data_IF_298779327772
#
_entry.id   IF_298779327772
#
_cell.length_a   1.000
_cell.length_b   1.000
_cell.length_c   1.000
_cell.angle_alpha   90.00
_cell.angle_beta   90.00
_cell.angle_gamma   90.00
#
_symmetry.space_group_name_H-M   'P 1'
#
loop_
_entity.id
_entity.type
_entity.pdbx_description
1 polymer ?
#
# COMPACT_ATOMS: atom_id res chain seq x y z
N UNK A 1 1.14 51.61 25.69
CA UNK A 1 1.96 51.00 24.77
C UNK A 1 2.90 49.99 24.78
N UNK A 2 2.24 48.70 25.12
CA UNK A 2 2.99 47.29 25.11
C UNK A 2 2.00 46.34 24.51
N UNK A 3 2.22 45.54 23.75
CA UNK A 3 1.54 44.92 22.66
C UNK A 3 1.02 43.67 22.95
N UNK A 4 0.36 43.37 22.95
CA UNK A 4 -0.61 41.92 23.19
C UNK A 4 0.05 40.93 22.13
N UNK A 5 1.01 40.27 22.61
CA UNK A 5 1.53 38.71 22.05
C UNK A 5 0.37 38.32 21.50
N UNK A 6 -0.11 37.89 20.32
CA UNK A 6 -1.21 36.69 19.70
C UNK A 6 0.06 35.55 19.36
N UNK A 7 -0.30 34.94 20.34
CA UNK A 7 0.05 32.85 20.10
C UNK A 7 -0.17 32.38 19.39
N UNK A 8 -0.23 32.38 17.62
CA UNK A 8 -0.60 31.74 17.04
C UNK A 8 0.40 30.55 17.04
N UNK A 9 -0.72 29.62 17.82
CA UNK A 9 -1.01 28.57 18.32
C UNK A 9 -1.12 27.68 16.66
N UNK A 10 0.14 27.24 15.62
CA UNK A 10 0.04 26.55 14.53
C UNK A 10 -0.80 25.10 15.11
N UNK A 11 -1.95 25.07 14.57
CA UNK A 11 -2.09 23.62 14.79
C UNK A 11 -1.71 22.93 13.76
N UNK A 12 -0.85 22.31 13.62
CA UNK A 12 -0.55 20.93 13.43
C UNK A 12 -1.67 20.12 13.32
N UNK A 13 -1.88 19.80 12.56
CA UNK A 13 -2.76 18.42 12.67
C UNK A 13 -2.46 17.60 12.90
N UNK A 14 -2.72 16.82 14.63
CA UNK A 14 -1.91 16.17 14.80
C UNK A 14 -3.17 15.07 14.11
N UNK A 15 -2.66 14.31 12.76
CA UNK A 15 -3.01 13.54 12.54
C UNK A 15 -2.76 12.43 12.69
N UNK A 16 -3.80 11.33 13.68
CA UNK A 16 -3.88 10.71 14.37
C UNK A 16 -3.94 8.93 13.31
N UNK A 17 -2.31 8.85 12.92
CA UNK A 17 -2.43 7.52 12.48
C UNK A 17 -2.65 6.35 13.38
N UNK A 18 -2.45 5.23 12.24
CA UNK A 18 -2.69 4.22 13.10
C UNK A 18 -1.83 3.84 14.11
N UNK A 19 -1.85 3.23 15.23
CA UNK A 19 -1.02 3.01 16.55
C UNK A 19 0.39 2.12 16.21
N UNK A 20 0.51 1.26 14.92
CA UNK A 20 0.99 0.18 14.67
C UNK A 20 1.19 0.22 13.37
N UNK A 21 2.50 0.44 12.76
CA UNK A 21 3.02 -0.11 10.98
C UNK A 21 2.06 -0.44 10.07
N UNK A 22 1.10 -0.26 9.52
CA UNK A 22 0.22 -0.43 8.96
C UNK A 22 -0.75 0.69 7.75
N UNK A 23 -1.00 -0.14 6.49
CA UNK A 23 -1.15 1.11 5.66
C UNK A 23 -3.07 -0.08 5.04
N UNK A 24 -3.80 0.68 5.39
CA UNK A 24 -5.11 0.43 4.12
C UNK A 24 -5.08 1.41 2.94
N UNK A 25 -5.49 0.69 1.95
CA UNK A 25 -6.02 1.25 0.29
C UNK A 25 -7.34 0.87 0.01
N UNK A 26 -7.78 1.56 -0.69
CA UNK A 26 -9.31 1.18 -1.27
C UNK A 26 -8.74 1.52 -2.96
N UNK A 27 -8.70 0.94 -3.64
CA UNK A 27 -8.58 0.97 -5.44
C UNK A 27 -9.99 0.92 -5.99
N UNK A 28 -10.79 1.51 -7.16
CA UNK A 28 -11.57 1.76 -8.18
C UNK A 28 -10.79 1.01 -9.17
N UNK A 29 -11.71 0.46 -10.19
CA UNK A 29 -11.35 0.07 -11.38
C UNK A 29 -12.38 -0.16 -12.56
N UNK A 30 -12.44 0.60 -13.50
CA UNK A 30 -13.31 0.28 -14.54
C UNK A 30 -13.05 -0.89 -15.42
N UNK A 31 -12.43 -1.92 -14.89
CA UNK A 31 -12.10 -3.34 -15.41
C UNK A 31 -12.29 -3.79 -14.55
N UNK A 32 -12.46 -5.84 -14.86
CA UNK A 32 -13.04 -6.84 -14.02
C UNK A 32 -12.03 -6.94 -13.15
N UNK A 33 -12.63 -7.61 -12.02
CA UNK A 33 -11.87 -8.24 -10.85
C UNK A 33 -10.78 -9.14 -11.32
N UNK A 34 -11.30 -10.43 -12.75
CA UNK A 34 -10.35 -10.92 -13.04
C UNK A 34 -8.80 -10.32 -13.35
N UNK A 35 -8.82 -9.64 -14.32
CA UNK A 35 -7.92 -8.67 -14.97
C UNK A 35 -7.25 -8.17 -13.67
N UNK A 36 -7.91 -7.46 -12.62
CA UNK A 36 -6.88 -6.66 -11.45
C UNK A 36 -6.28 -8.24 -11.04
N UNK A 37 -6.76 -9.31 -10.45
CA UNK A 37 -6.45 -10.23 -10.03
C UNK A 37 -5.16 -10.85 -10.83
N UNK A 38 -5.64 -10.98 -11.76
CA UNK A 38 -4.34 -11.53 -12.49
C UNK A 38 -3.18 -11.01 -12.84
N UNK A 39 -3.39 -9.34 -12.97
CA UNK A 39 -2.34 -8.18 -12.92
C UNK A 39 -1.31 -8.09 -11.38
N UNK A 40 -2.29 -8.37 -10.26
CA UNK A 40 -1.51 -8.08 -9.36
C UNK A 40 -0.57 -9.85 -8.94
N UNK A 41 -1.52 -10.58 -8.95
CA UNK A 41 -0.78 -11.99 -8.82
C UNK A 41 0.31 -12.38 -9.58
N UNK A 42 0.60 -11.82 -11.37
CA UNK A 42 1.71 -11.70 -11.69
C UNK A 42 2.56 -10.94 -10.88
N UNK A 43 2.63 -10.06 -11.00
CA UNK A 43 3.32 -8.69 -10.49
C UNK A 43 3.97 -9.46 -9.03
N UNK A 44 3.01 -9.66 -8.10
CA UNK A 44 3.34 -10.57 -6.85
C UNK A 44 4.85 -11.50 -7.48
N UNK A 45 4.43 -12.65 -8.20
CA UNK A 45 5.55 -13.66 -8.75
C UNK A 45 6.42 -13.25 -9.39
N UNK A 46 6.83 -12.21 -10.43
CA UNK A 46 7.51 -11.33 -11.36
C UNK A 46 8.64 -11.01 -10.17
N UNK A 47 8.47 -10.62 -8.54
CA UNK A 47 9.19 -9.65 -7.56
C UNK A 47 8.92 -10.99 -6.34
N UNK A 48 9.25 -12.13 -6.76
CA UNK A 48 9.95 -13.09 -5.88
C UNK A 48 11.00 -13.16 -5.41
N UNK A 49 11.41 -12.59 -6.39
CA UNK A 49 13.80 -12.68 -5.63
C UNK A 49 13.98 -11.20 -5.47
N UNK A 50 15.32 -11.36 -5.78
CA UNK A 50 15.84 -9.98 -5.17
C UNK A 50 16.75 -9.26 -6.16
N UNK A 51 16.73 -9.86 -7.45
CA UNK A 51 16.63 -9.21 -8.73
C UNK A 51 16.21 -7.97 -9.28
N UNK A 52 15.04 -7.64 -8.72
CA UNK A 52 14.63 -6.35 -8.70
C UNK A 52 14.61 -5.61 -7.95
N UNK A 53 15.31 -5.83 -6.49
CA UNK A 53 16.23 -5.09 -5.50
C UNK A 53 16.49 -3.95 -5.98
N UNK A 54 17.83 -4.36 -6.93
CA UNK A 54 18.75 -3.31 -6.94
C UNK A 54 18.48 -1.88 -7.78
N UNK A 55 17.06 -2.02 -8.09
CA UNK A 55 16.20 -0.41 -9.13
C UNK A 55 16.08 0.35 -8.22
N UNK A 56 15.89 -0.11 -6.23
CA UNK A 56 15.27 0.96 -5.92
C UNK A 56 13.99 0.35 -5.15
N UNK A 57 13.11 1.36 -4.22
CA UNK A 57 11.26 1.58 -4.21
C UNK A 57 11.28 -0.56 -3.30
N UNK A 58 12.22 -1.13 -3.01
CA UNK A 58 11.90 -2.51 -2.43
C UNK A 58 11.54 -3.42 -3.38
N UNK A 59 11.18 -3.54 -4.89
CA UNK A 59 10.14 -3.96 -5.70
C UNK A 59 10.68 -5.45 -5.85
N UNK A 60 10.36 -6.12 -4.81
CA UNK A 60 11.05 -7.64 -4.85
C UNK A 60 10.57 -8.23 -3.71
N UNK A 61 11.10 -9.30 -3.28
CA UNK A 61 10.65 -10.67 -2.50
C UNK A 61 9.63 -10.44 -1.71
N UNK A 62 8.47 -10.15 -2.70
CA UNK A 62 7.20 -10.61 -2.18
C UNK A 62 6.77 -11.92 -2.59
N UNK A 63 5.74 -12.71 -1.53
CA UNK A 63 5.88 -13.99 -1.78
C UNK A 63 4.45 -14.28 -1.60
N UNK A 64 3.87 -14.61 -2.76
CA UNK A 64 2.64 -15.47 -2.85
C UNK A 64 2.33 -16.25 -1.82
N UNK A 65 1.41 -16.12 -0.66
CA UNK A 65 0.78 -17.42 0.24
C UNK A 65 -0.28 -17.82 0.25
N UNK A 66 -1.74 -17.24 -0.58
CA UNK A 66 -2.80 -17.69 -1.30
C UNK A 66 -3.23 -17.00 -2.11
N UNK A 67 -4.30 -17.33 -2.83
CA UNK A 67 -4.72 -16.40 -3.91
C UNK A 67 -5.94 -17.15 -4.71
N UNK A 68 -7.37 -16.06 -4.69
CA UNK A 68 -8.39 -16.27 -5.66
C UNK A 68 -8.72 -15.17 -6.01
N UNK A 69 -9.78 -15.37 -7.36
CA UNK A 69 -10.36 -14.13 -7.75
C UNK A 69 -10.76 -12.67 -6.84
N UNK A 70 -11.34 -13.44 -5.84
CA UNK A 70 -11.82 -12.72 -4.72
C UNK A 70 -10.91 -12.02 -3.35
N UNK A 71 -9.89 -12.72 -3.68
CA UNK A 71 -8.72 -12.33 -2.34
C UNK A 71 -6.82 -12.86 -2.60
N UNK A 72 -6.45 -11.76 -2.32
CA UNK A 72 -5.12 -12.19 -2.14
C UNK A 72 -4.34 -12.18 -0.97
N UNK A 73 -3.36 -12.98 -0.85
CA UNK A 73 -2.35 -13.28 0.77
C UNK A 73 -1.13 -12.82 0.17
N UNK A 74 -0.05 -12.64 0.50
CA UNK A 74 1.27 -12.13 0.35
C UNK A 74 2.35 -11.73 1.55
N UNK A 75 3.07 -11.68 1.07
CA UNK A 75 4.02 -11.28 2.23
C UNK A 75 4.71 -10.64 1.67
N UNK A 76 5.71 -9.59 1.79
CA UNK A 76 6.88 -8.67 1.74
C UNK A 76 7.63 -8.35 2.46
N UNK A 77 9.10 -9.17 2.34
CA UNK A 77 10.29 -9.19 2.48
C UNK A 77 11.12 -7.89 2.59
N UNK A 78 11.64 -6.98 3.49
CA UNK A 78 12.56 -5.86 3.74
C UNK A 78 13.81 -6.44 3.35
N UNK A 79 14.63 -6.24 1.67
CA UNK A 79 15.73 -6.94 1.65
C UNK A 79 16.95 -6.63 2.46
N UNK A 80 17.11 -5.26 3.01
CA UNK A 80 18.13 -5.40 3.80
C UNK A 80 17.69 -5.41 5.81
N UNK A 81 16.37 -5.29 6.28
CA UNK A 81 16.28 -5.51 7.41
C UNK A 81 15.50 -7.08 7.92
N UNK A 82 15.10 -7.41 6.66
CA UNK A 82 14.90 -8.24 7.20
C UNK A 82 13.31 -8.74 7.74
N UNK A 83 12.21 -7.62 7.87
CA UNK A 83 11.04 -7.53 8.86
C UNK A 83 10.34 -8.23 7.81
N UNK A 84 9.02 -8.58 8.36
CA UNK A 84 8.08 -9.45 6.86
C UNK A 84 6.84 -8.11 7.38
N UNK A 85 6.56 -8.14 6.22
CA UNK A 85 4.69 -7.52 6.28
C UNK A 85 3.75 -8.52 5.48
N UNK A 86 2.94 -8.08 6.30
CA UNK A 86 1.87 -9.20 5.44
C UNK A 86 1.24 -8.21 4.69
N UNK A 87 0.42 -8.56 3.82
CA UNK A 87 -0.71 -7.90 2.44
C UNK A 87 -1.61 -8.74 2.35
N UNK A 88 -2.90 -8.43 2.48
CA UNK A 88 -4.40 -9.23 2.52
C UNK A 88 -5.02 -7.69 1.04
N UNK A 89 -5.08 -8.41 0.13
CA UNK A 89 -5.83 -8.11 -0.61
C UNK A 89 -7.05 -8.49 -1.01
N UNK A 90 -8.72 -8.01 -0.79
CA UNK A 90 -10.31 -8.28 -1.14
C UNK A 90 -10.48 -7.76 -2.18
N UNK A 91 -11.54 -8.59 -3.15
CA UNK A 91 -11.84 -7.60 -4.68
C UNK A 91 -13.23 -8.21 -4.26
N UNK A 92 -13.92 -6.86 -5.00
CA UNK A 92 -15.32 -7.44 -5.33
C UNK A 92 -15.79 -6.67 -6.52
N UNK A 93 -16.27 -7.32 -7.34
CA UNK A 93 -17.10 -6.38 -8.38
C UNK A 93 -18.19 -5.95 -8.36
N UNK A 94 -18.39 -5.32 -9.28
CA UNK A 94 -19.75 -3.88 -9.28
C UNK A 94 -19.89 -3.95 -10.56
N UNK A 95 -21.35 -3.14 -10.52
CA UNK A 95 -21.65 -2.61 -11.95
C UNK A 95 -22.26 -3.88 -12.98
N UNK A 96 -22.65 -4.87 -12.66
CA UNK A 96 -22.72 -6.20 -13.72
C UNK A 96 -21.41 -6.47 -13.87
N UNK A 97 -20.18 -6.82 -13.15
CA UNK A 97 -19.10 -7.43 -12.90
C UNK A 97 -18.24 -6.45 -13.66
N UNK A 98 -18.54 -5.65 -14.18
CA UNK A 98 -17.47 -4.77 -15.31
C UNK A 98 -16.77 -3.86 -14.67
N UNK A 99 -16.56 -3.71 -13.42
CA UNK A 99 -15.94 -2.73 -12.83
C UNK A 99 -15.49 -3.65 -11.17
N UNK A 100 -14.12 -3.22 -10.34
CA UNK A 100 -13.76 -3.58 -9.44
C UNK A 100 -12.84 -2.85 -8.61
N UNK A 101 -13.59 -3.20 -7.35
CA UNK A 101 -13.56 -2.44 -6.12
C UNK A 101 -12.13 -3.59 -5.41
N UNK A 102 -11.19 -3.17 -5.20
CA UNK A 102 -10.03 -3.45 -4.47
C UNK A 102 -9.78 -3.04 -2.64
N UNK A 103 -9.55 -3.89 -1.76
CA UNK A 103 -9.45 -3.39 -0.44
C UNK A 103 -8.25 -3.92 -0.04
N UNK A 104 -6.81 -2.94 -0.09
CA UNK A 104 -5.53 -4.15 0.25
C UNK A 104 -5.06 -3.41 1.74
N UNK A 105 -4.59 -4.02 2.61
CA UNK A 105 -4.28 -4.10 3.42
C UNK A 105 -2.82 -4.38 3.75
N UNK A 106 -1.54 -3.66 4.50
CA UNK A 106 -0.54 -4.18 4.49
C UNK A 106 -0.44 -3.62 6.12
N UNK A 107 0.76 -4.57 6.43
CA UNK A 107 0.85 -4.50 8.09
C UNK A 107 2.20 -5.43 8.59
N UNK A 108 2.76 -4.59 9.25
CA UNK A 108 4.26 -4.87 9.90
C UNK A 108 4.10 -6.34 10.84
N UNK A 109 4.87 -7.42 10.49
CA UNK A 109 4.44 -8.48 11.93
C UNK A 109 5.05 -8.15 13.02
N UNK A 110 5.96 -7.03 12.65
CA UNK A 110 7.15 -6.26 14.04
C UNK A 110 6.24 -5.54 15.04
N UNK A 111 5.52 -6.03 15.85
CA UNK A 111 4.63 -5.46 16.95
C UNK A 111 5.18 -4.13 17.50
N UNK A 112 6.44 -3.84 17.82
CA UNK A 112 6.63 -2.77 18.25
C UNK A 112 6.68 -1.44 17.37
N UNK A 113 6.90 -1.82 16.00
CA UNK A 113 6.86 -0.49 14.99
C UNK A 113 5.32 -0.29 14.73
N UNK A 114 5.80 1.14 15.33
CA UNK A 114 4.48 1.98 15.24
C UNK A 114 5.08 3.43 13.83
N UNK A 115 6.18 3.53 13.34
CA UNK A 115 6.83 3.99 12.55
C UNK A 115 7.09 3.21 11.24
N UNK A 116 6.74 3.44 10.22
CA UNK A 116 7.28 2.59 8.84
C UNK A 116 7.80 3.62 7.81
N UNK A 117 8.36 4.72 8.14
CA UNK A 117 8.99 5.61 6.60
C UNK A 117 7.37 5.64 5.48
N UNK A 118 6.24 5.16 5.59
CA UNK A 118 5.43 4.85 4.96
C UNK A 118 5.46 3.45 4.06
N UNK A 119 6.50 2.57 4.55
CA UNK A 119 6.59 1.52 3.89
C UNK A 119 5.17 0.34 3.47
N UNK A 120 4.47 0.47 4.17
CA UNK A 120 3.18 -0.30 4.48
C UNK A 120 2.17 0.03 3.14
N UNK A 121 2.42 1.79 2.66
CA UNK A 121 1.67 1.97 1.85
C UNK A 121 2.87 1.50 0.27
N UNK A 122 4.07 1.84 0.53
CA UNK A 122 4.70 1.41 -0.66
C UNK A 122 4.87 -0.29 -1.19
N UNK A 123 4.79 -0.95 0.12
CA UNK A 123 4.03 -2.73 -0.21
C UNK A 123 2.81 -2.38 -1.12
N UNK A 124 2.38 -1.86 -0.53
CA UNK A 124 1.17 -1.95 -1.70
C UNK A 124 1.22 -1.26 -2.66
N UNK A 125 1.58 0.21 -3.20
CA UNK A 125 1.27 1.19 -3.77
C UNK A 125 2.17 0.56 -5.06
N UNK A 126 3.82 -0.06 -4.94
CA UNK A 126 4.40 -0.68 -5.63
C UNK A 126 3.99 -1.88 -6.75
N UNK A 127 3.16 -2.48 -6.16
CA UNK A 127 2.60 -3.77 -7.03
C UNK A 127 1.29 -3.00 -7.84
N UNK A 128 1.10 -1.88 -7.54
CA UNK A 128 -0.29 -1.57 -8.62
C UNK A 128 0.73 -0.66 -9.19
N UNK A 129 1.93 0.05 -9.35
CA UNK A 129 2.60 0.49 -10.35
C UNK A 129 3.26 -0.62 -10.90
N UNK A 130 3.83 -1.34 -10.57
CA UNK A 130 4.63 -2.54 -11.24
C UNK A 130 3.69 -2.66 -11.89
N UNK A 131 2.44 -3.46 -12.05
CA UNK A 131 1.50 -4.11 -12.76
C UNK A 131 0.51 -3.58 -13.88
N UNK A 132 0.72 -1.95 -13.72
CA UNK A 132 0.37 -1.19 -14.70
C UNK A 132 -0.98 -0.65 -14.50
N UNK A 133 -1.61 -1.28 -13.03
CA UNK A 133 -3.01 -0.93 -13.07
C UNK A 133 -2.81 0.35 -12.66
N UNK A 134 -2.15 0.76 -11.83
CA UNK A 134 -2.23 2.40 -11.77
C UNK A 134 -2.76 3.61 -13.45
N UNK A 135 -2.30 3.20 -14.72
CA UNK A 135 -2.63 3.25 -15.68
C UNK A 135 -4.36 2.86 -16.08
N UNK A 136 -4.98 2.02 -15.32
CA UNK A 136 -6.09 0.99 -15.77
C UNK A 136 -7.37 2.32 -16.18
N UNK A 137 -8.33 1.72 -16.90
CA UNK A 137 -9.39 2.44 -16.81
C UNK A 137 -10.35 2.68 -15.43
N UNK A 138 -10.57 4.41 -15.29
CA UNK A 138 -11.09 4.32 -13.91
C UNK A 138 -10.18 4.12 -12.98
N UNK A 139 -9.25 3.96 -13.05
CA UNK A 139 -8.24 3.92 -11.56
C UNK A 139 -8.81 4.66 -10.34
N UNK A 140 -8.96 4.89 -9.43
CA UNK A 140 -8.73 5.44 -8.30
C UNK A 140 -8.57 5.15 -7.20
N UNK A 141 -7.80 5.94 -6.25
CA UNK A 141 -6.97 5.48 -4.87
C UNK A 141 -8.01 5.96 -3.70
N UNK A 142 -8.25 5.57 -2.53
CA UNK A 142 -8.97 6.32 -1.39
C UNK A 142 -7.90 5.52 -0.51
N UNK A 143 -7.26 7.03 0.13
CA UNK A 143 -6.72 5.91 1.61
C UNK A 143 -5.97 7.96 2.44
N UNK A 144 -5.62 7.63 3.29
CA UNK A 144 -5.20 9.10 4.09
C UNK A 144 -4.19 8.55 4.73
N UNK A 145 -3.42 9.68 5.78
CA UNK A 145 -2.76 9.19 6.72
C UNK A 145 -3.10 8.52 8.26
N UNK A 146 -4.71 8.59 8.12
CA UNK A 146 -5.60 7.66 9.30
C UNK A 146 -5.38 6.61 9.07
N UNK A 147 -5.49 5.93 7.57
CA UNK A 147 -5.43 4.62 7.24
C UNK A 147 -3.80 3.68 7.08
N UNK A 148 -3.13 4.88 7.14
CA UNK A 148 -1.98 4.40 6.77
C UNK A 148 -0.65 5.15 7.17
N UNK A 149 -0.15 4.37 7.94
CA UNK A 149 1.06 5.36 8.89
C UNK A 149 2.19 6.10 7.90
N UNK A 150 2.47 7.37 7.76
CA UNK A 150 3.51 8.24 7.59
C UNK A 150 3.20 8.24 5.93
N UNK A 151 1.61 8.04 5.06
CA UNK A 151 1.58 8.19 3.47
C UNK A 151 2.08 9.49 2.83
N UNK A 152 1.67 10.09 3.40
CA UNK A 152 1.49 11.96 2.83
C UNK A 152 3.43 12.05 2.82
N UNK A 153 4.24 11.50 3.76
CA UNK A 153 5.60 11.38 3.76
C UNK A 153 6.44 10.34 3.05
N UNK A 154 5.80 9.33 2.62
CA UNK A 154 6.07 8.26 2.20
C UNK A 154 6.92 8.40 0.69
N UNK A 155 8.14 7.37 0.36
CA UNK A 155 8.44 7.80 -0.56
C UNK A 155 9.40 6.24 -1.20
N UNK A 156 8.28 6.07 -2.26
CA UNK A 156 7.96 4.42 -2.66
C UNK A 156 9.64 4.05 -3.80
N UNK A 157 9.83 5.51 -4.30
CA UNK A 157 11.01 5.23 -5.08
C UNK A 157 12.60 4.76 -4.14
N UNK A 158 12.34 4.61 -2.52
CA UNK A 158 12.94 4.04 -1.63
C UNK A 158 12.63 2.88 -1.01
N UNK A 159 11.29 3.05 -0.61
CA UNK A 159 10.42 1.93 -0.10
C UNK A 159 9.81 0.66 -1.23
#
# INVERSE_FOLDING_TARGET
MWTSALLLLCSHLISAGPLHAQCKVDWYFGIRCEDVYEALVSQIKAWRTMSSCTTGGQRCLYKLKSASVHFIEAEHTRPFRRHVDNIHIRLAAFRFFTCCHVSAMSISQTWYAIKDHGTNYCNLYNLMEGSGLTEARGYREVTSDFLCTQRSSANCTIY
#
